data_IF_983458671069
#
_entry.id   IF_983458671069
#
_cell.length_a   1.000
_cell.length_b   1.000
_cell.length_c   1.000
_cell.angle_alpha   90.00
_cell.angle_beta   90.00
_cell.angle_gamma   90.00
#
_symmetry.space_group_name_H-M   'P 1'
#
loop_
_entity.id
_entity.type
_entity.pdbx_description
1 polymer ?
#
# COMPACT_ATOMS: atom_id res chain seq x y z
N UNK A 1 7.04 34.17 57.03
CA UNK A 1 6.88 34.47 55.60
C UNK A 1 7.28 32.67 54.76
N UNK A 2 6.17 31.95 54.46
CA UNK A 2 6.67 30.55 53.76
C UNK A 2 6.41 31.01 52.16
N UNK A 3 7.70 31.17 51.44
CA UNK A 3 7.72 30.63 50.11
C UNK A 3 7.31 29.48 49.70
N UNK A 4 6.36 28.93 48.98
CA UNK A 4 5.90 28.09 47.92
C UNK A 4 6.72 28.11 46.73
N UNK A 5 7.24 27.25 46.58
CA UNK A 5 7.93 26.62 45.31
C UNK A 5 6.83 25.76 44.22
N UNK A 6 6.24 26.45 43.15
CA UNK A 6 5.71 25.50 42.60
C UNK A 6 6.49 25.14 41.29
N UNK A 7 6.97 24.21 41.60
CA UNK A 7 7.54 23.04 40.53
C UNK A 7 6.65 23.13 39.24
N UNK A 8 6.47 23.11 38.18
CA UNK A 8 6.02 23.32 36.74
C UNK A 8 6.71 22.26 35.94
N UNK A 9 6.13 21.17 35.90
CA UNK A 9 6.58 19.90 35.33
C UNK A 9 6.20 19.30 33.88
N UNK A 10 7.83 20.28 33.10
CA UNK A 10 7.47 20.07 31.49
C UNK A 10 7.11 18.98 31.31
N UNK A 11 5.68 18.78 30.30
CA UNK A 11 5.36 17.19 29.99
C UNK A 11 5.89 17.51 27.89
N UNK A 12 7.21 17.01 28.15
CA UNK A 12 7.76 16.28 26.83
C UNK A 12 6.81 15.80 26.47
N UNK A 13 5.57 16.08 24.82
CA UNK A 13 4.76 15.23 24.63
C UNK A 13 6.16 15.05 23.06
N UNK A 14 6.93 14.01 23.17
CA UNK A 14 7.46 13.28 21.96
C UNK A 14 6.70 12.42 20.86
N UNK A 15 6.21 13.64 20.29
CA UNK A 15 5.58 13.21 19.25
C UNK A 15 6.61 11.89 18.31
N UNK A 16 5.65 10.44 18.19
CA UNK A 16 6.31 9.21 17.62
C UNK A 16 6.13 9.82 15.97
N UNK A 17 7.74 9.74 15.10
CA UNK A 17 7.79 9.95 14.07
C UNK A 17 6.78 8.76 13.51
N UNK A 18 5.96 9.10 13.56
CA UNK A 18 4.95 7.93 12.33
C UNK A 18 5.94 7.28 11.55
N UNK A 19 6.56 6.39 11.42
CA UNK A 19 7.52 5.09 10.74
C UNK A 19 7.08 4.53 9.29
N UNK A 20 7.90 4.58 8.24
CA UNK A 20 6.81 3.58 6.87
C UNK A 20 6.78 2.29 7.49
N UNK A 21 6.19 1.61 6.88
CA UNK A 21 5.93 0.25 6.78
C UNK A 21 7.42 -0.79 6.61
N UNK A 22 7.94 -1.62 7.35
CA UNK A 22 8.81 -2.57 7.12
C UNK A 22 7.96 -3.76 6.40
N UNK A 23 8.47 -4.28 5.39
CA UNK A 23 7.55 -5.47 4.84
C UNK A 23 7.72 -6.94 5.12
N UNK A 24 7.51 -7.65 4.35
CA UNK A 24 7.33 -9.48 4.52
C UNK A 24 8.85 -9.29 3.65
N UNK A 25 8.68 -8.40 2.40
CA UNK A 25 9.35 -8.79 0.87
C UNK A 25 10.94 -8.30 1.84
N UNK A 26 10.85 -7.00 2.23
CA UNK A 26 12.10 -6.21 2.90
C UNK A 26 13.04 -7.54 3.79
N UNK A 27 12.17 -7.87 4.85
CA UNK A 27 13.10 -8.51 5.86
C UNK A 27 13.20 -10.16 5.66
N UNK A 28 11.96 -10.24 4.40
CA UNK A 28 13.05 -11.79 3.98
C UNK A 28 14.18 -11.62 2.81
N UNK A 29 14.19 -10.65 2.33
CA UNK A 29 15.19 -10.22 1.67
C UNK A 29 15.05 -10.37 0.31
N UNK A 30 13.33 -10.41 -0.43
CA UNK A 30 13.33 -10.58 -1.43
C UNK A 30 12.47 -12.29 -1.78
N UNK A 31 12.71 -13.24 -0.56
CA UNK A 31 12.12 -14.34 -0.78
C UNK A 31 10.99 -14.47 -0.31
N UNK A 32 10.36 -13.57 0.24
CA UNK A 32 8.83 -13.65 0.43
C UNK A 32 7.98 -12.49 -0.14
N UNK A 33 6.76 -12.39 0.00
CA UNK A 33 5.65 -11.46 -0.83
C UNK A 33 4.72 -11.26 0.28
N UNK A 34 4.66 -10.62 0.26
CA UNK A 34 3.33 -9.90 1.38
C UNK A 34 1.70 -10.24 1.30
N UNK A 35 1.40 -11.07 2.12
CA UNK A 35 -0.06 -11.30 2.08
C UNK A 35 -0.82 -10.25 1.65
N UNK A 36 -2.53 -10.63 1.19
CA UNK A 36 -2.81 -9.37 0.79
C UNK A 36 -2.84 -8.48 2.60
N UNK A 37 -3.57 -8.72 3.83
CA UNK A 37 -3.42 -8.42 4.86
C UNK A 37 -2.31 -7.57 5.10
N UNK A 38 -1.44 -8.17 4.59
CA UNK A 38 -0.10 -7.42 4.86
C UNK A 38 0.13 -6.18 3.77
N UNK A 39 0.23 -6.66 3.01
CA UNK A 39 -0.07 -5.53 2.05
C UNK A 39 -1.10 -4.16 2.34
N UNK A 40 -2.75 -4.68 2.87
CA UNK A 40 -3.59 -3.74 3.03
C UNK A 40 -3.33 -2.66 4.41
N UNK A 41 -2.56 -3.45 5.71
CA UNK A 41 -1.63 -2.80 6.65
C UNK A 41 -0.70 -1.83 6.39
N UNK A 42 0.23 -2.05 5.90
CA UNK A 42 1.67 -1.44 4.99
C UNK A 42 0.81 -0.01 4.09
N UNK A 43 -0.55 0.05 3.50
CA UNK A 43 -1.03 0.79 2.80
C UNK A 43 -1.85 1.94 3.91
N UNK A 44 -2.61 1.05 4.39
CA UNK A 44 -2.84 2.11 5.78
C UNK A 44 -1.94 2.92 6.59
N UNK A 45 -0.70 2.32 6.40
CA UNK A 45 0.31 2.92 7.11
C UNK A 45 1.01 4.05 6.53
N UNK A 46 1.38 3.89 5.61
CA UNK A 46 1.54 4.76 4.17
C UNK A 46 0.72 6.04 4.15
N UNK A 47 -0.77 6.06 4.33
CA UNK A 47 -1.79 7.15 3.90
C UNK A 47 -1.36 8.04 5.52
N UNK A 48 -1.68 6.77 6.36
CA UNK A 48 -1.65 7.24 8.17
C UNK A 48 -0.17 8.83 7.89
N UNK A 49 0.67 8.32 7.33
CA UNK A 49 2.20 8.79 7.57
C UNK A 49 2.56 9.76 6.29
N UNK A 50 1.45 9.86 5.22
CA UNK A 50 2.02 10.92 4.47
C UNK A 50 0.40 11.45 3.93
N UNK A 51 0.49 13.01 3.34
CA UNK A 51 -0.24 13.55 3.19
C UNK A 51 -0.51 13.68 1.70
N UNK A 52 0.48 13.05 0.60
CA UNK A 52 0.54 12.82 -0.82
C UNK A 52 -0.35 11.53 -0.89
N UNK A 53 -0.55 10.44 -0.30
CA UNK A 53 -0.95 9.53 0.08
C UNK A 53 -2.37 8.78 0.01
N UNK A 54 -3.61 8.85 0.04
CA UNK A 54 -4.78 8.85 0.17
C UNK A 54 -5.25 7.04 -0.35
N UNK A 55 -5.84 6.26 0.37
CA UNK A 55 -6.12 5.03 0.59
C UNK A 55 -7.83 4.78 0.55
N UNK A 56 -8.64 4.77 0.14
CA UNK A 56 -10.30 4.58 -0.31
C UNK A 56 -10.63 2.94 -0.97
N UNK A 57 -11.77 2.89 -0.07
CA UNK A 57 -12.40 1.38 -0.17
C UNK A 57 -13.62 2.05 -1.51
N UNK A 58 -13.46 1.08 -2.42
CA UNK A 58 -14.13 1.29 -3.88
C UNK A 58 -15.61 0.00 -3.47
N UNK A 59 -15.59 -0.84 -3.11
CA UNK A 59 -16.72 -1.63 -2.71
C UNK A 59 -16.03 -2.85 -2.20
N UNK A 60 -17.54 -4.03 -2.35
CA UNK A 60 -17.24 -5.08 -1.64
C UNK A 60 -16.56 -5.86 -3.39
N UNK A 61 -15.59 -7.37 -2.99
CA UNK A 61 -15.43 -8.34 -3.87
C UNK A 61 -16.16 -9.12 -3.88
N UNK A 62 -15.71 -10.57 -4.76
CA UNK A 62 -16.01 -11.75 -5.09
C UNK A 62 -15.76 -12.22 -3.33
N UNK A 63 -14.41 -12.38 -2.97
CA UNK A 63 -14.19 -13.03 -1.65
C UNK A 63 -14.69 -11.96 -0.46
N UNK A 64 -15.81 -11.40 -0.42
CA UNK A 64 -16.13 -10.68 0.59
C UNK A 64 -15.24 -9.30 1.75
N UNK A 65 -14.08 -9.12 0.69
CA UNK A 65 -13.22 -8.23 1.10
C UNK A 65 -13.32 -7.17 0.19
N UNK A 66 -13.38 -5.86 0.75
CA UNK A 66 -12.92 -4.66 -0.03
C UNK A 66 -12.12 -4.28 -0.57
N UNK A 67 -12.40 -4.23 -1.99
CA UNK A 67 -11.55 -3.70 -3.21
C UNK A 67 -10.83 -2.06 -2.39
N UNK A 68 -9.71 -1.61 -2.77
CA UNK A 68 -9.10 -0.57 -2.27
C UNK A 68 -8.47 -0.33 -3.64
N UNK A 69 -8.37 1.43 -3.37
CA UNK A 69 -7.68 2.13 -4.45
C UNK A 69 -6.90 3.16 -3.41
N UNK A 70 -5.42 3.26 -4.34
CA UNK A 70 -4.55 4.10 -3.07
C UNK A 70 -4.08 5.14 -4.73
N UNK A 71 -4.77 6.22 -3.81
CA UNK A 71 -4.08 7.75 -4.80
C UNK A 71 -2.52 8.67 -4.33
N UNK A 72 -1.55 8.52 -5.24
CA UNK A 72 -0.91 9.42 -4.72
C UNK A 72 -0.36 9.99 -5.95
N UNK A 73 -0.20 11.47 -4.90
CA UNK A 73 -0.29 12.83 -5.80
C UNK A 73 0.41 13.91 -4.66
N UNK A 74 1.81 14.55 -5.66
CA UNK A 74 2.70 15.15 -4.86
C UNK A 74 1.87 16.28 -4.19
N UNK A 75 0.98 16.90 -4.38
CA UNK A 75 0.34 18.21 -4.02
C UNK A 75 -1.05 18.19 -3.77
N UNK A 76 -1.20 16.80 -3.01
CA UNK A 76 -2.17 16.36 -2.33
C UNK A 76 -3.63 16.39 -2.84
N UNK A 77 -3.65 16.56 -4.43
CA UNK A 77 -4.48 16.64 -5.11
C UNK A 77 -5.09 15.18 -4.96
N UNK A 78 -6.63 14.96 -4.75
CA UNK A 78 -7.39 13.61 -4.87
C UNK A 78 -8.26 13.71 -5.59
N UNK A 79 -9.18 14.36 -6.22
CA UNK A 79 -9.86 14.76 -6.82
C UNK A 79 -10.13 14.93 -8.07
N UNK A 80 -11.24 13.88 -9.39
CA UNK A 80 -10.55 13.99 -10.26
C UNK A 80 -10.58 15.17 -11.09
N UNK A 81 -11.81 15.69 -10.61
CA UNK A 81 -12.25 17.32 -11.20
C UNK A 81 -11.08 17.69 -11.16
N UNK A 82 -10.33 18.33 -10.37
CA UNK A 82 -9.37 19.29 -9.95
C UNK A 82 -8.13 18.18 -10.56
N UNK A 83 -7.37 17.21 -11.13
CA UNK A 83 -7.28 16.70 -11.99
C UNK A 83 -6.84 17.19 -13.42
N UNK A 84 -7.95 16.82 -14.22
CA UNK A 84 -8.90 17.70 -15.56
C UNK A 84 -8.46 19.24 -15.55
N UNK A 85 -8.64 19.98 -14.44
CA UNK A 85 -8.49 21.48 -14.63
C UNK A 85 -6.63 21.87 -14.55
N UNK A 86 -6.13 20.10 -13.89
CA UNK A 86 -4.43 20.70 -13.86
C UNK A 86 -4.10 20.31 -15.12
N UNK A 87 -4.83 19.70 -15.67
CA UNK A 87 -3.58 18.83 -17.14
C UNK A 87 -3.25 17.46 -16.39
N UNK A 88 -3.21 16.78 -15.16
CA UNK A 88 -2.54 16.29 -14.52
C UNK A 88 -2.60 14.62 -15.44
N UNK A 89 -1.49 13.63 -15.82
CA UNK A 89 -1.82 12.33 -16.05
C UNK A 89 -2.18 11.49 -15.04
N UNK A 90 -2.97 10.75 -15.06
CA UNK A 90 -3.39 9.15 -13.98
C UNK A 90 -2.62 8.50 -14.44
N UNK A 91 -2.16 7.58 -13.93
CA UNK A 91 -1.55 6.56 -14.15
C UNK A 91 -2.05 5.32 -13.39
N UNK A 92 -2.56 4.21 -14.37
CA UNK A 92 -3.66 2.94 -13.09
C UNK A 92 -2.57 1.90 -13.05
N UNK A 93 -2.38 1.59 -11.95
CA UNK A 93 -1.38 0.53 -11.18
C UNK A 93 -2.11 -0.49 -11.30
N UNK A 94 -2.36 -1.79 -11.94
CA UNK A 94 -3.18 -2.55 -11.34
C UNK A 94 -2.37 -3.92 -11.06
N UNK A 95 -2.55 -4.33 -9.97
CA UNK A 95 -1.75 -5.59 -8.99
C UNK A 95 -2.54 -6.93 -8.85
N UNK A 96 -1.77 -7.74 -9.04
CA UNK A 96 -2.39 -8.71 -8.45
C UNK A 96 -3.91 -9.30 -9.37
N UNK A 97 -4.23 -9.23 -10.37
CA UNK A 97 -4.80 -10.16 -11.43
C UNK A 97 -4.49 -11.21 -11.10
N UNK A 98 -3.27 -11.62 -11.12
CA UNK A 98 -3.11 -13.37 -10.83
C UNK A 98 -1.83 -13.29 -9.69
N UNK A 99 -2.09 -13.69 -8.08
CA UNK A 99 -1.77 -12.89 -6.90
C UNK A 99 -0.22 -14.24 -6.59
N UNK A 100 -0.08 -15.74 -7.82
CA UNK A 100 0.61 -15.94 -7.68
C UNK A 100 1.78 -15.06 -8.23
N UNK A 101 1.96 -13.97 -9.10
CA UNK A 101 3.03 -12.94 -10.02
C UNK A 101 2.73 -11.96 -9.20
N UNK A 102 3.28 -11.92 -7.61
CA UNK A 102 3.38 -10.88 -6.92
C UNK A 102 4.16 -9.79 -6.96
N UNK A 103 4.93 -9.67 -7.90
CA UNK A 103 6.15 -8.28 -8.45
C UNK A 103 5.33 -7.55 -7.79
N UNK A 104 4.31 -7.00 -8.26
CA UNK A 104 3.74 -5.42 -8.91
C UNK A 104 3.10 -5.40 -7.28
N UNK A 105 2.31 -6.04 -6.65
CA UNK A 105 2.23 -5.43 -5.07
C UNK A 105 3.04 -5.12 -4.43
N UNK A 106 4.79 -5.67 -4.16
CA UNK A 106 5.49 -5.48 -3.68
C UNK A 106 6.42 -4.61 -3.64
N UNK A 107 6.54 -4.10 -5.43
CA UNK A 107 7.27 -2.78 -6.29
C UNK A 107 6.32 -1.67 -5.67
N UNK A 108 4.94 -1.97 -5.65
CA UNK A 108 4.06 -0.61 -5.74
C UNK A 108 4.16 -0.06 -4.26
N UNK A 109 4.40 -0.59 -3.41
CA UNK A 109 4.50 -0.79 -1.73
C UNK A 109 5.77 0.13 -1.69
N UNK A 110 7.04 -0.25 -2.51
CA UNK A 110 8.61 0.16 -2.57
C UNK A 110 8.59 1.53 -2.98
N UNK A 111 7.72 1.30 -4.08
CA UNK A 111 7.94 3.02 -5.31
C UNK A 111 7.05 3.79 -4.22
N UNK A 112 6.08 3.96 -3.33
CA UNK A 112 5.41 4.50 -3.12
C UNK A 112 6.35 5.01 -1.71
N UNK A 113 6.90 4.43 -1.01
CA UNK A 113 8.01 4.47 0.36
C UNK A 113 9.23 5.07 -0.30
N UNK A 114 9.35 4.99 -1.24
CA UNK A 114 10.84 5.98 -2.11
C UNK A 114 9.73 7.28 -2.31
N UNK A 115 9.07 7.46 -2.72
CA UNK A 115 8.29 8.76 -2.93
C UNK A 115 8.16 9.70 -1.98
N UNK A 116 7.34 8.85 -0.85
CA UNK A 116 7.22 9.72 0.51
C UNK A 116 8.70 9.73 1.09
N UNK A 117 9.12 8.63 1.02
CA UNK A 117 10.70 9.32 2.19
C UNK A 117 11.39 10.15 0.86
N UNK A 118 11.17 10.92 0.13
CA UNK A 118 12.06 11.47 -0.67
C UNK A 118 13.27 11.15 -1.81
N UNK A 119 13.09 9.73 -1.51
CA UNK A 119 14.33 9.12 -2.57
C UNK A 119 14.19 9.44 -4.35
N UNK A 120 12.91 8.97 -3.99
CA UNK A 120 12.01 9.47 -5.97
C UNK A 120 10.84 10.59 -5.83
N UNK A 121 11.57 11.23 -6.34
CA UNK A 121 10.25 11.93 -7.22
C UNK A 121 9.22 11.95 -7.70
N UNK A 122 7.93 12.39 -7.62
CA UNK A 122 6.43 12.28 -8.55
C UNK A 122 6.61 13.35 -9.05
N UNK A 123 6.65 13.50 -10.86
CA UNK A 123 6.10 14.23 -11.13
C UNK A 123 4.91 15.16 -10.96
N UNK A 124 4.37 16.55 -10.77
CA UNK A 124 3.69 16.98 -10.52
C UNK A 124 2.38 16.59 -10.71
N UNK A 125 2.77 16.86 -12.10
CA UNK A 125 1.67 16.21 -13.24
C UNK A 125 0.89 14.80 -13.36
N UNK A 126 1.84 14.15 -12.33
CA UNK A 126 1.62 13.10 -12.42
C UNK A 126 0.48 12.26 -11.26
N UNK A 127 -0.74 11.51 -11.05
CA UNK A 127 -1.30 10.89 -10.26
C UNK A 127 -0.94 9.44 -10.30
N UNK A 128 -0.66 8.46 -9.49
CA UNK A 128 -1.10 7.68 -9.40
C UNK A 128 -1.89 6.78 -8.44
N UNK A 129 -2.65 6.11 -9.72
CA UNK A 129 -3.69 5.33 -8.98
C UNK A 129 -3.68 3.96 -9.08
N UNK A 130 -3.70 3.37 -7.60
CA UNK A 130 -3.00 2.09 -7.35
C UNK A 130 -4.11 1.11 -6.66
N UNK A 131 -4.44 0.04 -7.51
CA UNK A 131 -5.50 -1.23 -7.16
C UNK A 131 -4.13 -1.94 -6.52
N UNK A 132 -3.94 -1.89 -4.80
CA UNK A 132 -3.27 -3.05 -3.98
C UNK A 132 -3.22 -4.62 -4.77
N UNK A 133 -3.91 -5.13 -4.58
CA UNK A 133 -4.21 -6.36 -5.09
C UNK A 133 -5.96 -6.72 -5.52
N UNK A 134 -6.06 -6.72 -6.89
CA UNK A 134 -7.49 -6.58 -7.78
C UNK A 134 -8.46 -8.54 -7.41
N UNK A 135 -7.46 -8.94 -7.26
CA UNK A 135 -8.01 -10.68 -7.39
C UNK A 135 -7.53 -10.88 -5.81
N UNK A 136 -8.70 -10.52 -4.77
CA UNK A 136 -8.42 -10.99 -3.82
C UNK A 136 -8.59 -12.36 -3.37
N UNK A 137 -9.72 -13.01 -3.81
CA UNK A 137 -9.68 -13.85 -3.90
C UNK A 137 -8.35 -15.15 -3.79
N UNK A 138 -8.09 -15.09 -5.04
CA UNK A 138 -6.56 -15.79 -4.97
C UNK A 138 -5.44 -15.37 -4.22
N UNK A 139 -5.45 -14.08 -3.76
CA UNK A 139 -4.08 -13.64 -2.81
C UNK A 139 -4.61 -14.42 -1.55
N UNK A 140 -5.91 -14.51 -1.14
CA UNK A 140 -6.19 -15.24 0.08
C UNK A 140 -5.55 -16.84 0.06
N UNK A 141 -5.97 -17.10 -1.16
CA UNK A 141 -5.73 -18.63 -1.64
C UNK A 141 -4.56 -19.01 -1.40
N UNK A 142 -3.65 -19.43 -0.53
CA UNK A 142 -1.67 -19.38 -0.86
C UNK A 142 -1.19 -20.59 -0.82
N UNK A 143 -0.61 -21.18 -1.40
CA UNK A 143 0.32 -22.33 -1.24
C UNK A 143 1.45 -22.43 -1.78
N UNK A 144 2.16 -23.23 -1.52
CA UNK A 144 3.74 -23.45 -1.45
C UNK A 144 3.60 -24.46 -2.95
N UNK A 145 2.88 -25.11 -3.06
CA UNK A 145 2.31 -25.73 -4.16
C UNK A 145 1.84 -24.77 -5.67
N UNK A 146 1.32 -24.17 -5.90
CA UNK A 146 0.82 -23.44 -6.60
C UNK A 146 2.06 -22.98 -7.96
N UNK A 147 2.78 -23.07 -8.90
CA UNK A 147 2.79 -22.33 -10.08
C UNK A 147 4.63 -22.90 -9.68
N UNK A 148 4.42 -24.46 -9.59
CA UNK A 148 5.96 -25.04 -9.05
C UNK A 148 6.88 -25.09 -10.16
N UNK A 149 6.36 -24.13 -10.90
CA UNK A 149 7.93 -23.81 -12.00
C UNK A 149 8.44 -22.94 -12.10
N UNK A 150 8.11 -21.99 -10.51
CA UNK A 150 8.20 -20.67 -10.39
C UNK A 150 9.03 -20.44 -9.34
N UNK A 151 10.28 -19.88 -9.40
CA UNK A 151 11.33 -20.26 -8.24
C UNK A 151 11.11 -18.71 -7.27
N UNK A 152 10.51 -19.03 -6.04
CA UNK A 152 9.88 -17.97 -4.78
C UNK A 152 8.50 -16.93 -6.16
N UNK A 153 8.05 -16.87 -5.08
CA UNK A 153 7.98 -16.78 -3.26
C UNK A 153 7.89 -18.32 -3.05
N UNK A 154 7.81 -18.29 -1.59
CA UNK A 154 7.97 -19.60 -1.00
C UNK A 154 6.24 -20.34 -0.96
N UNK A 155 5.30 -19.04 -0.52
CA UNK A 155 3.83 -19.43 -0.64
C UNK A 155 3.19 -18.26 -2.07
N UNK A 156 2.87 -18.55 -2.92
CA UNK A 156 2.20 -17.98 -3.87
C UNK A 156 0.77 -18.18 -3.72
N UNK A 157 -0.31 -16.96 -4.44
CA UNK A 157 -1.79 -17.35 -4.52
C UNK A 157 -1.73 -17.74 -5.51
N UNK A 158 -3.43 -17.97 -5.32
CA UNK A 158 -3.96 -19.29 -6.69
C UNK A 158 -3.91 -17.72 -7.84
N UNK A 159 -4.42 -18.35 -9.20
CA UNK A 159 -4.35 -17.91 -10.43
C UNK A 159 -6.02 -17.29 -10.71
N UNK A 160 -6.94 -17.94 -10.02
CA UNK A 160 -8.36 -17.81 -10.24
C UNK A 160 -8.99 -16.76 -8.99
N UNK A 161 -10.06 -16.41 -9.90
CA UNK A 161 -10.64 -16.24 -8.24
C UNK A 161 -11.40 -16.50 -7.67
N UNK A 162 -12.18 -15.79 -6.09
CA UNK A 162 -13.05 -16.93 -4.95
C UNK A 162 -14.17 -17.95 -5.73
N UNK A 163 -14.48 -17.37 -6.96
CA UNK A 163 -15.28 -18.34 -8.21
C UNK A 163 -14.30 -18.92 -9.11
N UNK A 164 -13.27 -19.31 -9.13
CA UNK A 164 -12.55 -20.10 -9.47
C UNK A 164 -12.56 -19.73 -10.86
N UNK A 165 -12.78 -18.07 -11.62
CA UNK A 165 -12.60 -17.61 -12.99
C UNK A 165 -11.10 -17.10 -13.12
N UNK A 166 -10.23 -17.13 -14.04
CA UNK A 166 -9.09 -16.77 -14.54
C UNK A 166 -9.82 -15.43 -14.93
N UNK A 167 -8.93 -14.48 -14.58
CA UNK A 167 -9.31 -12.59 -14.83
C UNK A 167 -8.15 -11.96 -15.53
#
# INVERSE_FOLDING_TARGET
MKLFFFAAALVTVTAGIAQLPVTRYETSKGKESVTYYEAIQAWKQIDKVSPSVSMMTMGATDANEPLHLVLVSSDQTFKPQQWQQQNKVVILINNGIHPGEPDGIDASISLVKDIVSGKRKLPANVVLAIIPVYNIGGSLNRSAFYRVSQDGPLEKGFRGNSQNFDL
#
